data_IF_161368805688
#
_entry.id   IF_161368805688
#
_cell.length_a   1.000
_cell.length_b   1.000
_cell.length_c   1.000
_cell.angle_alpha   90.00
_cell.angle_beta   90.00
_cell.angle_gamma   90.00
#
_symmetry.space_group_name_H-M   'P 1'
#
loop_
_entity.id
_entity.type
_entity.pdbx_description
1 polymer ?
#
# COMPACT_ATOMS: atom_id res chain seq x y z
N UNK A 1 -13.49 -46.39 -3.98
CA UNK A 1 -11.79 -46.32 -3.95
C UNK A 1 -11.38 -45.82 -4.80
N UNK A 2 -11.12 -44.21 -4.85
CA UNK A 2 -10.53 -43.69 -5.42
C UNK A 2 -10.81 -41.87 -5.14
N UNK A 3 -10.20 -41.53 -4.19
CA UNK A 3 -9.81 -39.99 -3.85
C UNK A 3 -8.83 -38.92 -5.06
N UNK A 4 -9.63 -39.08 -6.38
CA UNK A 4 -9.27 -37.78 -7.03
C UNK A 4 -9.11 -36.63 -6.11
N UNK A 5 -7.52 -36.74 -5.66
CA UNK A 5 -7.24 -35.17 -5.85
C UNK A 5 -7.31 -34.30 -7.15
N UNK A 6 -8.43 -33.50 -7.12
CA UNK A 6 -8.28 -32.43 -8.35
C UNK A 6 -7.07 -31.90 -8.78
N UNK A 7 -6.49 -32.48 -9.78
CA UNK A 7 -4.98 -32.26 -9.95
C UNK A 7 -5.15 -30.48 -9.98
N UNK A 8 -3.89 -30.23 -9.42
CA UNK A 8 -4.00 -28.33 -9.61
C UNK A 8 -3.83 -27.98 -10.55
N UNK A 9 -4.56 -27.41 -10.82
CA UNK A 9 -5.26 -27.09 -12.24
C UNK A 9 -4.21 -25.34 -12.18
N UNK A 10 -2.82 -25.54 -12.86
CA UNK A 10 -2.05 -24.88 -13.36
C UNK A 10 -2.48 -23.37 -13.92
N UNK A 11 -3.90 -23.65 -14.70
CA UNK A 11 -4.13 -22.36 -15.67
C UNK A 11 -5.43 -21.62 -14.19
N UNK A 12 -5.99 -22.60 -13.37
CA UNK A 12 -6.85 -21.48 -12.30
C UNK A 12 -5.85 -20.91 -11.20
N UNK A 13 -4.71 -21.60 -10.95
CA UNK A 13 -3.45 -20.68 -10.17
C UNK A 13 -2.82 -19.73 -10.75
N UNK A 14 -2.66 -19.65 -12.21
CA UNK A 14 -2.23 -18.66 -12.99
C UNK A 14 -3.64 -17.32 -13.04
N UNK A 15 -5.09 -18.13 -13.39
CA UNK A 15 -5.86 -17.01 -12.88
C UNK A 15 -5.95 -16.36 -11.55
N UNK A 16 -6.08 -17.13 -10.72
CA UNK A 16 -6.15 -16.30 -9.53
C UNK A 16 -4.42 -15.59 -9.19
N UNK A 17 -3.56 -16.01 -9.44
CA UNK A 17 -2.55 -15.10 -9.20
C UNK A 17 -2.25 -13.99 -10.36
N UNK A 18 -3.03 -13.80 -11.65
CA UNK A 18 -3.12 -12.57 -12.84
C UNK A 18 -4.21 -11.87 -11.93
N UNK A 19 -5.16 -12.00 -11.25
CA UNK A 19 -6.67 -11.53 -11.14
C UNK A 19 -5.69 -10.70 -8.99
N UNK A 20 -5.09 -10.80 -8.70
CA UNK A 20 -4.50 -10.71 -7.37
C UNK A 20 -4.16 -8.81 -7.73
N UNK A 21 -4.83 -8.01 -6.97
CA UNK A 21 -4.43 -7.18 -6.61
C UNK A 21 -4.23 -6.31 -5.80
N UNK A 22 -3.33 -5.46 -4.98
CA UNK A 22 -3.34 -4.48 -3.80
C UNK A 22 -4.83 -4.10 -3.59
N UNK A 23 -5.93 -5.06 -2.15
CA UNK A 23 -6.61 -3.88 -1.60
C UNK A 23 -6.21 -3.11 -0.94
N UNK A 24 -7.60 -1.98 -0.85
CA UNK A 24 -7.81 -0.91 -0.09
C UNK A 24 -7.10 -0.68 1.57
N UNK A 25 -6.27 -0.68 1.96
CA UNK A 25 -5.65 -0.28 3.41
C UNK A 25 -4.57 -1.62 3.46
N UNK A 26 -4.57 -2.39 2.59
CA UNK A 26 -3.82 -3.71 2.35
C UNK A 26 -1.81 -3.37 2.31
N UNK A 27 -1.00 -3.86 3.22
CA UNK A 27 0.18 -3.55 2.99
C UNK A 27 0.79 -4.05 2.02
N UNK A 28 2.19 -3.44 1.63
CA UNK A 28 2.52 -3.65 0.41
C UNK A 28 3.40 -5.13 0.57
N UNK A 29 4.04 -5.67 2.04
CA UNK A 29 4.46 -6.50 2.28
C UNK A 29 3.42 -7.86 2.47
N UNK A 30 2.43 -7.28 2.66
CA UNK A 30 1.13 -8.94 2.81
C UNK A 30 0.44 -9.35 1.35
N UNK A 31 0.88 -7.95 0.30
CA UNK A 31 -0.02 -7.78 -1.00
C UNK A 31 1.59 -9.08 -1.97
N UNK A 32 2.69 -8.30 -1.40
CA UNK A 32 4.11 -9.40 -2.10
C UNK A 32 4.26 -10.90 -1.58
N UNK A 33 3.92 -10.89 -0.15
CA UNK A 33 4.00 -12.29 0.10
C UNK A 33 3.14 -13.31 -0.39
N UNK A 34 1.84 -13.08 -0.54
CA UNK A 34 0.91 -13.60 -1.44
C UNK A 34 1.16 -14.28 -2.64
N UNK A 35 1.60 -12.80 -3.62
CA UNK A 35 2.06 -13.08 -5.18
C UNK A 35 3.55 -14.28 -4.63
N UNK A 36 4.31 -13.80 -3.94
CA UNK A 36 5.54 -14.78 -4.28
C UNK A 36 5.08 -16.48 -4.14
N UNK A 37 3.79 -16.50 -3.04
CA UNK A 37 3.36 -18.01 -2.67
C UNK A 37 2.32 -18.55 -3.93
N UNK A 38 1.87 -17.74 -4.15
CA UNK A 38 0.70 -17.87 -5.40
C UNK A 38 2.07 -18.09 -6.91
N UNK A 39 3.04 -17.37 -7.33
CA UNK A 39 3.56 -17.71 -8.18
C UNK A 39 4.47 -18.91 -8.19
N UNK A 40 5.01 -19.70 -7.25
CA UNK A 40 5.48 -20.96 -7.24
C UNK A 40 4.40 -21.94 -7.68
N UNK A 41 2.93 -21.84 -7.40
CA UNK A 41 1.97 -22.44 -7.68
C UNK A 41 1.52 -22.50 -9.37
N UNK A 42 2.54 -21.36 -9.69
CA UNK A 42 1.68 -21.45 -11.53
C UNK A 42 2.71 -21.68 -12.93
N UNK A 43 3.85 -22.46 -11.66
CA UNK A 43 5.14 -23.63 -12.62
C UNK A 43 5.44 -21.97 -14.17
N UNK A 44 5.66 -20.80 -14.05
CA UNK A 44 5.90 -20.01 -14.96
C UNK A 44 7.65 -20.47 -14.94
N UNK A 45 7.92 -20.40 -16.52
CA UNK A 45 9.09 -20.63 -16.83
C UNK A 45 10.36 -19.12 -16.01
N UNK A 46 9.69 -17.83 -16.41
CA UNK A 46 10.43 -17.04 -15.54
C UNK A 46 9.75 -16.33 -14.10
N UNK A 47 9.15 -17.00 -13.11
CA UNK A 47 9.05 -16.55 -12.02
C UNK A 47 9.18 -15.09 -11.32
N UNK A 48 10.11 -14.64 -11.57
CA UNK A 48 10.77 -13.36 -11.27
C UNK A 48 9.91 -12.23 -11.86
N UNK A 49 10.01 -12.68 -13.67
CA UNK A 49 9.49 -11.65 -14.43
C UNK A 49 8.16 -11.68 -14.01
N UNK A 50 7.36 -12.63 -14.11
CA UNK A 50 5.77 -12.66 -14.18
C UNK A 50 5.25 -11.75 -12.46
N UNK A 51 6.66 -12.59 -11.10
CA UNK A 51 6.00 -11.56 -10.26
C UNK A 51 6.28 -9.93 -10.25
N UNK A 52 7.26 -9.54 -10.63
CA UNK A 52 7.62 -8.10 -11.22
C UNK A 52 6.52 -7.77 -11.52
N UNK A 53 5.79 -8.39 -12.90
CA UNK A 53 5.03 -7.77 -13.78
C UNK A 53 3.74 -7.49 -13.18
N UNK A 54 3.23 -8.40 -12.44
CA UNK A 54 1.82 -8.59 -10.90
C UNK A 54 2.00 -7.48 -10.26
N UNK A 55 3.58 -7.28 -9.76
CA UNK A 55 3.64 -6.74 -8.38
C UNK A 55 2.77 -4.87 -9.22
N UNK A 56 3.59 -4.57 -10.51
CA UNK A 56 3.05 -3.64 -11.05
C UNK A 56 1.87 -3.30 -11.60
N UNK A 57 1.62 -3.90 -12.10
CA UNK A 57 -0.60 -4.47 -12.58
C UNK A 57 -1.06 -4.06 -11.49
N UNK A 58 -0.84 -4.71 -9.97
CA UNK A 58 -1.53 -5.13 -8.86
C UNK A 58 -1.88 -4.16 -8.14
N UNK A 59 -0.22 -3.13 -8.01
CA UNK A 59 -0.13 -2.45 -6.94
C UNK A 59 -1.44 -1.26 -6.36
N UNK A 60 -2.11 -0.37 -5.50
CA UNK A 60 -2.99 -0.15 -4.89
C UNK A 60 -2.29 1.34 -5.48
N UNK A 61 -1.30 1.40 -5.36
CA UNK A 61 -0.78 3.27 -5.79
C UNK A 61 -0.99 3.37 -7.02
N UNK A 62 -1.39 4.04 -7.41
CA UNK A 62 -1.57 4.53 -9.40
C UNK A 62 -0.01 5.64 -9.72
N UNK A 63 0.21 6.23 -8.50
CA UNK A 63 1.49 7.07 -8.70
C UNK A 63 2.73 6.30 -8.74
N UNK A 64 2.62 5.41 -7.99
CA UNK A 64 3.79 4.61 -8.16
C UNK A 64 4.08 3.28 -9.28
N UNK A 65 2.64 3.04 -9.02
CA UNK A 65 2.69 2.48 -10.92
C UNK A 65 2.83 2.87 -11.64
N UNK A 66 2.64 4.10 -12.21
CA UNK A 66 3.56 5.21 -13.16
C UNK A 66 4.97 5.14 -12.97
N UNK A 67 5.46 4.82 -11.99
CA UNK A 67 7.06 5.16 -11.27
C UNK A 67 8.03 3.68 -11.92
N UNK A 68 6.55 2.87 -11.99
CA UNK A 68 7.52 1.47 -11.71
C UNK A 68 7.72 0.66 -13.12
N UNK A 69 6.83 1.58 -14.08
CA UNK A 69 6.84 1.24 -15.55
C UNK A 69 8.60 0.81 -16.29
N UNK A 70 9.26 1.98 -15.97
CA UNK A 70 10.71 2.23 -16.37
C UNK A 70 11.73 0.98 -15.88
N UNK A 71 11.04 0.35 -15.13
CA UNK A 71 11.94 -0.95 -14.04
C UNK A 71 12.06 -2.13 -14.67
N UNK A 72 13.18 -2.78 -15.05
CA UNK A 72 13.25 -4.10 -14.89
C UNK A 72 13.53 -4.89 -14.38
N UNK A 73 13.91 -4.83 -13.59
CA UNK A 73 14.39 -5.74 -12.20
C UNK A 73 12.80 -6.27 -10.97
N UNK A 74 13.34 -6.90 -10.16
CA UNK A 74 12.21 -6.79 -9.30
C UNK A 74 12.68 -6.51 -7.74
N UNK A 75 13.77 -6.60 -7.77
CA UNK A 75 14.62 -6.35 -6.10
C UNK A 75 13.90 -4.46 -6.56
N UNK A 76 14.44 -3.82 -7.30
CA UNK A 76 14.15 -2.46 -7.69
C UNK A 76 12.68 -1.90 -7.17
N UNK A 77 11.65 -2.53 -8.23
CA UNK A 77 10.61 -2.98 -7.71
C UNK A 77 10.10 -2.86 -6.35
N UNK A 78 10.47 -3.59 -5.54
CA UNK A 78 10.10 -4.44 -3.72
C UNK A 78 10.80 -3.17 -3.33
N UNK A 79 12.21 -2.48 -3.25
CA UNK A 79 12.53 -1.53 -2.74
C UNK A 79 12.05 0.07 -2.99
N UNK A 80 11.66 0.47 -4.35
CA UNK A 80 11.00 1.03 -4.40
C UNK A 80 9.16 1.24 -4.00
N UNK A 81 8.87 0.25 -3.77
CA UNK A 81 7.16 0.16 -3.62
C UNK A 81 7.63 0.30 -1.99
N UNK A 82 8.51 -0.78 -1.17
CA UNK A 82 8.57 -0.33 0.29
C UNK A 82 9.26 0.96 0.58
N UNK A 83 9.81 1.53 0.31
CA UNK A 83 9.87 2.97 0.71
C UNK A 83 8.85 4.21 0.38
N UNK A 84 8.30 4.01 -0.74
CA UNK A 84 7.14 4.88 -1.00
C UNK A 84 6.24 4.47 0.28
N UNK A 85 5.90 3.36 0.73
CA UNK A 85 4.75 2.90 1.63
C UNK A 85 5.34 3.75 3.04
N UNK A 86 6.52 3.63 3.40
CA UNK A 86 7.42 4.24 4.95
C UNK A 86 7.19 5.76 4.34
N UNK A 87 7.37 6.66 3.01
CA UNK A 87 7.37 7.97 3.05
C UNK A 87 6.06 8.33 3.16
N UNK A 88 5.24 7.68 2.73
CA UNK A 88 3.52 7.64 2.38
C UNK A 88 2.78 8.00 3.99
N UNK A 89 3.50 7.22 5.14
CA UNK A 89 3.25 6.88 6.24
C UNK A 89 3.72 8.35 7.06
N UNK A 90 5.02 8.25 6.38
CA UNK A 90 5.67 9.06 7.62
C UNK A 90 5.13 10.55 7.27
N UNK A 91 4.80 11.15 6.11
CA UNK A 91 4.09 12.11 5.43
C UNK A 91 3.04 12.22 6.33
N UNK A 92 1.90 11.12 6.21
CA UNK A 92 1.01 11.14 7.16
C UNK A 92 0.71 11.69 8.51
N UNK A 93 1.71 11.07 9.01
CA UNK A 93 2.08 10.96 10.64
C UNK A 93 2.39 12.42 10.67
N UNK A 94 3.32 13.05 10.12
CA UNK A 94 3.92 14.43 10.41
C UNK A 94 2.58 15.74 10.04
N UNK A 95 2.04 15.22 8.86
CA UNK A 95 0.60 16.12 8.62
C UNK A 95 -0.43 15.96 9.69
N UNK A 96 -0.71 15.10 10.46
CA UNK A 96 -2.00 14.58 11.66
C UNK A 96 -1.08 15.21 12.30
N UNK A 97 -0.07 15.10 13.02
CA UNK A 97 0.72 16.18 14.11
C UNK A 97 0.52 17.20 14.05
N UNK A 98 0.59 18.14 13.16
CA UNK A 98 1.13 19.67 12.87
C UNK A 98 -0.51 19.77 12.90
N UNK A 99 -1.64 19.27 11.92
CA UNK A 99 -2.87 19.36 11.99
C UNK A 99 -3.70 19.61 13.72
N UNK A 100 -3.24 19.09 14.73
CA UNK A 100 -3.75 18.31 15.99
C UNK A 100 -3.09 20.05 16.32
N UNK A 101 -1.72 20.25 16.21
CA UNK A 101 -1.47 21.69 16.86
C UNK A 101 -1.72 23.01 16.53
N UNK A 102 -2.35 23.06 15.49
CA UNK A 102 -3.05 24.22 15.26
C UNK A 102 -4.58 24.09 15.74
N UNK A 103 -5.32 23.09 15.64
CA UNK A 103 -6.79 23.15 16.37
C UNK A 103 -6.53 23.25 17.70
N UNK A 104 -5.24 22.85 18.52
CA UNK A 104 -5.15 23.15 19.99
C UNK A 104 -4.95 24.54 20.07
N UNK A 105 -4.11 25.45 19.35
CA UNK A 105 -3.93 26.76 19.45
C UNK A 105 -4.66 27.49 18.94
N UNK A 106 -5.84 27.43 18.16
CA UNK A 106 -7.20 28.46 17.69
C UNK A 106 -8.08 28.09 18.89
N UNK A 107 -8.34 26.75 19.47
CA UNK A 107 -9.21 26.79 20.63
C UNK A 107 -8.62 27.44 21.18
N UNK A 108 -7.14 27.59 21.89
CA UNK A 108 -7.04 28.31 23.22
C UNK A 108 -6.90 29.87 22.57
N UNK A 109 -6.43 30.29 21.08
CA UNK A 109 -7.05 31.79 20.62
C UNK A 109 -8.10 32.13 21.31
N UNK A 110 -9.09 31.31 21.09
CA UNK A 110 -10.67 31.23 20.89
C UNK A 110 -11.26 32.05 22.73
N UNK A 111 -10.74 30.79 23.34
CA UNK A 111 -11.06 31.49 25.06
C UNK A 111 -10.49 32.67 25.61
N UNK A 112 -9.30 32.97 25.37
CA UNK A 112 -8.38 34.09 25.07
C UNK A 112 -9.33 35.49 24.95
N UNK A 113 -9.76 35.14 23.60
CA UNK A 113 -10.68 36.13 23.12
C UNK A 113 -11.99 36.63 23.71
N UNK A 114 -12.45 35.37 24.55
CA UNK A 114 -13.67 35.27 25.11
C UNK A 114 -13.32 36.14 26.44
N UNK A 115 -11.91 35.60 27.14
CA UNK A 115 -11.84 36.29 28.24
C UNK A 115 -11.76 37.66 28.20
N UNK A 116 -10.74 37.88 27.24
CA UNK A 116 -10.63 39.87 26.95
C UNK A 116 -11.82 40.39 26.89
N UNK A 117 -12.88 40.25 25.55
CA UNK A 117 -13.95 40.62 25.87
C UNK A 117 -14.89 41.09 27.41
N UNK A 118 -15.04 39.38 28.22
CA UNK A 118 -15.43 39.47 29.24
C UNK A 118 -14.94 40.53 30.12
N UNK A 119 -13.36 40.73 29.84
CA UNK A 119 -12.83 41.49 31.15
C UNK A 119 -13.08 43.10 30.42
N UNK A 120 -13.27 43.17 29.51
CA UNK A 120 -13.56 44.67 28.80
C UNK A 120 -14.78 45.47 29.02
N UNK A 121 -15.71 44.53 29.43
CA UNK A 121 -17.06 44.66 29.48
C UNK A 121 -17.50 44.98 31.20
N UNK A 122 -16.17 44.67 32.02
CA UNK A 122 -16.66 45.64 33.28
C UNK A 122 -16.00 46.65 33.67
#
# INVERSE_FOLDING_TARGET
MKYVNPKKSIVYERFLFYNRKQECGESFDHFTNDLKTGVKRCEFKDSEEMLRDRIMFGIFDKEIQQKLIVKRNIADVIIKCRTNEAIKTYVQTVQTEGVKTVEVLQKKNACLESYLYEEAAR
#
